data_IF_099369390997
#
_entry.id   IF_099369390997
#
_cell.length_a   1.000
_cell.length_b   1.000
_cell.length_c   1.000
_cell.angle_alpha   90.00
_cell.angle_beta   90.00
_cell.angle_gamma   90.00
#
_symmetry.space_group_name_H-M   'P 1'
#
loop_
_entity.id
_entity.type
_entity.pdbx_description
1 polymer ?
#
# COMPACT_ATOMS: atom_id res chain seq x y z
N UNK A 1 47.74 -39.71 4.85
CA UNK A 1 46.36 -39.02 3.39
C UNK A 1 45.76 -39.23 4.86
N UNK A 2 44.98 -37.76 4.82
CA UNK A 2 43.44 -37.46 6.00
C UNK A 2 43.05 -36.63 4.75
N UNK A 3 41.68 -37.52 4.79
CA UNK A 3 40.05 -36.63 4.18
C UNK A 3 39.88 -35.52 4.25
N UNK A 4 40.37 -34.11 3.46
CA UNK A 4 39.68 -32.91 3.39
C UNK A 4 38.48 -32.67 2.70
N UNK A 5 37.61 -33.65 2.74
CA UNK A 5 36.69 -33.83 1.80
C UNK A 5 35.20 -33.55 2.45
N UNK A 6 34.76 -33.33 3.80
CA UNK A 6 32.89 -33.30 4.20
C UNK A 6 32.98 -31.59 3.71
N UNK A 7 33.13 -30.98 3.78
CA UNK A 7 32.79 -29.62 3.82
C UNK A 7 32.83 -28.95 2.39
N UNK A 8 33.07 -29.33 1.68
CA UNK A 8 32.62 -29.29 0.10
C UNK A 8 31.10 -29.71 -0.15
N UNK A 9 30.89 -31.25 -0.07
CA UNK A 9 29.87 -31.24 -0.13
C UNK A 9 28.63 -30.84 0.61
N UNK A 10 29.04 -30.31 1.76
CA UNK A 10 27.36 -29.63 2.67
C UNK A 10 27.21 -27.79 1.73
N UNK A 11 28.72 -27.23 1.54
CA UNK A 11 28.02 -26.13 1.03
C UNK A 11 28.06 -26.31 -0.48
N UNK A 12 28.23 -27.35 -1.17
CA UNK A 12 27.38 -27.45 -2.29
C UNK A 12 25.91 -27.61 -2.58
N UNK A 13 25.23 -28.54 -1.00
CA UNK A 13 23.58 -29.05 -0.81
C UNK A 13 22.89 -27.63 -0.82
N UNK A 14 24.09 -27.02 0.04
CA UNK A 14 23.43 -25.57 0.47
C UNK A 14 23.11 -24.37 -0.36
N UNK A 15 24.47 -24.25 -1.22
CA UNK A 15 24.06 -23.95 -2.58
C UNK A 15 23.28 -23.92 -3.58
N UNK A 16 22.89 -25.51 -4.14
CA UNK A 16 21.74 -25.85 -4.47
C UNK A 16 20.50 -25.62 -4.32
N UNK A 17 20.33 -26.06 -2.95
CA UNK A 17 18.85 -25.64 -2.13
C UNK A 17 18.96 -24.29 -1.96
N UNK A 18 19.57 -22.99 -2.29
CA UNK A 18 19.53 -21.95 -2.31
C UNK A 18 18.80 -21.25 -3.46
N UNK A 19 19.66 -22.22 -4.62
CA UNK A 19 19.45 -21.90 -5.88
C UNK A 19 17.87 -22.03 -6.16
N UNK A 20 17.64 -23.07 -6.08
CA UNK A 20 16.25 -23.84 -5.94
C UNK A 20 15.24 -23.44 -5.43
N UNK A 21 15.73 -23.01 -3.97
CA UNK A 21 14.51 -21.99 -3.52
C UNK A 21 14.40 -20.44 -4.35
N UNK A 22 15.42 -20.04 -4.66
CA UNK A 22 15.06 -18.29 -5.58
C UNK A 22 14.37 -19.00 -6.99
N UNK A 23 14.42 -19.98 -7.46
CA UNK A 23 13.97 -20.30 -8.89
C UNK A 23 12.99 -20.77 -8.75
N UNK A 24 12.35 -21.43 -7.39
CA UNK A 24 10.93 -21.64 -6.83
C UNK A 24 9.97 -20.22 -6.64
N UNK A 25 10.52 -20.04 -6.30
CA UNK A 25 10.20 -18.11 -5.92
C UNK A 25 9.98 -17.65 -6.87
N UNK A 26 10.89 -16.98 -7.78
CA UNK A 26 11.31 -16.51 -8.55
C UNK A 26 9.71 -17.55 -9.81
N UNK A 27 9.81 -18.33 -10.10
CA UNK A 27 9.21 -19.55 -10.83
C UNK A 27 6.92 -19.20 -10.32
N UNK A 28 7.21 -18.86 -8.99
CA UNK A 28 5.73 -18.41 -8.50
C UNK A 28 5.42 -16.70 -8.27
N UNK A 29 6.36 -16.13 -8.47
CA UNK A 29 6.09 -14.58 -8.60
C UNK A 29 6.02 -14.50 -10.37
N UNK A 30 6.32 -15.21 -11.40
CA UNK A 30 6.05 -14.91 -12.64
C UNK A 30 4.53 -15.38 -12.71
N UNK A 31 4.13 -16.82 -12.42
CA UNK A 31 3.33 -17.44 -12.22
C UNK A 31 2.23 -16.22 -12.16
N UNK A 32 2.23 -15.86 -10.50
CA UNK A 32 1.27 -15.18 -10.13
C UNK A 32 1.37 -13.60 -10.94
N UNK A 33 2.45 -13.42 -11.75
CA UNK A 33 2.26 -12.26 -12.11
C UNK A 33 1.20 -12.06 -14.14
N UNK A 34 1.77 -13.16 -14.53
CA UNK A 34 0.67 -14.08 -15.60
C UNK A 34 -0.42 -14.36 -15.27
N UNK A 35 -0.96 -14.76 -14.23
CA UNK A 35 -2.59 -14.70 -13.35
C UNK A 35 -2.90 -13.65 -13.48
N UNK A 36 -2.25 -12.70 -12.99
CA UNK A 36 -2.97 -11.56 -13.04
C UNK A 36 -3.14 -10.38 -14.14
N UNK A 37 -2.14 -10.21 -15.03
CA UNK A 37 -1.77 -9.08 -15.83
C UNK A 37 -1.86 -9.82 -17.42
N UNK A 38 -1.50 -11.33 -17.36
CA UNK A 38 -1.16 -11.52 -18.59
C UNK A 38 -3.16 -12.75 -19.33
N UNK A 39 -3.40 -13.53 -18.14
CA UNK A 39 -4.01 -14.37 -18.53
C UNK A 39 -5.29 -13.74 -18.53
N UNK A 40 -5.74 -12.18 -18.52
CA UNK A 40 -6.81 -11.80 -19.28
C UNK A 40 -8.10 -12.34 -17.63
N UNK A 41 -7.21 -11.77 -16.26
CA UNK A 41 -8.30 -12.33 -15.43
C UNK A 41 -9.51 -11.03 -14.91
N UNK A 42 -10.63 -11.77 -15.67
CA UNK A 42 -11.90 -10.46 -15.70
C UNK A 42 -12.16 -10.67 -13.64
N UNK A 43 -11.68 -9.55 -13.06
CA UNK A 43 -11.88 -9.31 -11.60
C UNK A 43 -13.30 -9.30 -10.77
N UNK A 44 -13.63 -10.67 -10.02
CA UNK A 44 -14.73 -10.68 -9.48
C UNK A 44 -15.67 -9.17 -8.62
N UNK A 45 -14.84 -8.33 -8.83
CA UNK A 45 -15.37 -7.14 -8.27
C UNK A 45 -16.22 -6.59 -9.00
N UNK A 46 -17.47 -6.35 -8.20
CA UNK A 46 -18.93 -5.92 -9.07
C UNK A 46 -20.00 -6.40 -7.56
N UNK A 47 -20.56 -6.05 -8.19
CA UNK A 47 -22.38 -6.34 -7.13
C UNK A 47 -22.35 -7.97 -6.50
N UNK A 48 -21.29 -8.98 -7.19
CA UNK A 48 -21.55 -10.32 -7.16
C UNK A 48 -20.33 -10.39 -5.56
N UNK A 49 -19.48 -9.59 -5.22
CA UNK A 49 -19.15 -9.27 -4.15
C UNK A 49 -19.76 -8.65 -2.80
N UNK A 50 -20.37 -7.39 -3.18
CA UNK A 50 -21.53 -6.86 -2.34
C UNK A 50 -22.12 -5.80 -3.34
N UNK A 51 -23.68 -5.20 -3.21
CA UNK A 51 -23.85 -4.18 -3.89
C UNK A 51 -23.46 -2.96 -3.24
N UNK A 52 -22.85 -2.67 -2.34
CA UNK A 52 -22.04 -1.60 -1.63
C UNK A 52 -20.79 -1.08 -1.87
N UNK A 53 -20.31 -0.75 -2.37
CA UNK A 53 -18.72 0.07 -2.13
C UNK A 53 -18.50 1.12 -1.05
N UNK A 54 -17.77 1.05 0.08
CA UNK A 54 -17.80 2.60 1.01
C UNK A 54 -16.26 2.54 0.30
N UNK A 55 -16.17 3.93 0.00
CA UNK A 55 -14.60 4.59 -0.26
C UNK A 55 -14.34 5.85 0.37
N UNK A 56 -13.48 5.63 1.22
CA UNK A 56 -12.96 6.86 2.13
C UNK A 56 -12.07 7.27 1.02
N UNK A 57 -11.51 8.90 1.17
CA UNK A 57 -10.69 9.74 0.75
C UNK A 57 -10.77 9.80 -1.17
N UNK A 58 -12.27 9.80 -1.26
CA UNK A 58 -12.62 9.29 -2.65
C UNK A 58 -13.36 10.77 -3.37
N UNK A 59 -12.08 11.93 -2.99
CA UNK A 59 -12.32 13.75 -3.22
C UNK A 59 -11.09 13.61 -4.17
N UNK A 60 -10.41 12.85 -4.01
CA UNK A 60 -8.99 12.76 -5.68
C UNK A 60 -7.89 11.67 -5.17
N UNK A 61 -6.90 11.55 -6.30
CA UNK A 61 -6.30 10.75 -6.60
C UNK A 61 -6.48 8.68 -6.92
N UNK A 62 -5.79 7.85 -5.77
CA UNK A 62 -6.12 6.71 -5.23
C UNK A 62 -7.77 6.61 -5.34
N UNK A 63 -8.12 7.08 -4.17
CA UNK A 63 -9.82 6.91 -3.45
C UNK A 63 -10.45 7.40 -4.47
N UNK A 64 -10.70 8.18 -5.06
CA UNK A 64 -11.56 8.89 -6.40
C UNK A 64 -11.42 8.00 -7.54
N UNK A 65 -10.62 7.29 -7.55
CA UNK A 65 -10.26 6.40 -8.81
C UNK A 65 -10.98 4.87 -8.75
N UNK A 66 -11.00 4.74 -7.18
CA UNK A 66 -11.75 3.63 -6.62
C UNK A 66 -12.83 3.85 -6.76
N UNK A 67 -13.33 4.94 -6.52
CA UNK A 67 -14.78 5.19 -6.71
C UNK A 67 -15.31 5.02 -7.63
N UNK A 68 -14.89 5.95 -9.00
CA UNK A 68 -15.45 5.57 -10.10
C UNK A 68 -15.48 4.37 -10.66
N UNK A 69 -14.08 3.64 -10.85
CA UNK A 69 -14.33 2.50 -11.08
C UNK A 69 -15.15 1.53 -10.79
N UNK A 70 -15.19 1.67 -9.71
CA UNK A 70 -16.06 0.65 -8.61
C UNK A 70 -18.00 0.94 -9.18
N UNK A 71 -18.02 2.14 -9.64
CA UNK A 71 -19.04 2.71 -10.21
C UNK A 71 -19.39 2.06 -11.56
N UNK A 72 -18.58 2.33 -12.19
CA UNK A 72 -18.10 2.06 -13.84
C UNK A 72 -18.77 0.38 -13.66
N UNK A 73 -18.61 -0.40 -12.26
CA UNK A 73 -18.55 -1.98 -12.10
C UNK A 73 -20.54 -2.17 -11.83
N UNK A 74 -20.87 -1.00 -11.31
CA UNK A 74 -22.40 -1.38 -11.09
C UNK A 74 -22.58 -1.51 -9.66
N UNK A 75 -21.32 -1.39 -8.68
CA UNK A 75 -21.59 -0.81 -7.24
C UNK A 75 -22.51 0.12 -6.94
N UNK A 76 -23.20 0.33 -5.81
CA UNK A 76 -23.49 1.33 -5.02
C UNK A 76 -22.63 2.31 -4.53
N UNK A 77 -22.34 3.17 -4.57
CA UNK A 77 -21.12 4.02 -3.68
C UNK A 77 -21.32 5.05 -2.74
N UNK A 78 -20.85 4.57 -1.45
CA UNK A 78 -20.84 5.53 -0.87
C UNK A 78 -19.35 6.36 -0.49
N UNK A 79 -19.58 7.63 -0.37
CA UNK A 79 -18.18 8.30 -0.50
C UNK A 79 -17.99 9.10 1.06
N UNK A 80 -17.26 8.98 1.45
CA UNK A 80 -16.57 9.17 2.89
C UNK A 80 -15.30 10.38 2.78
N UNK A 81 -16.26 11.83 2.84
CA UNK A 81 -15.08 13.15 2.86
C UNK A 81 -15.07 14.34 3.78
N UNK A 82 -14.00 15.30 3.50
CA UNK A 82 -14.01 16.07 4.75
C UNK A 82 -14.66 17.32 4.71
N UNK A 83 -15.90 17.47 3.59
CA UNK A 83 -16.78 18.58 3.40
C UNK A 83 -18.21 18.48 4.09
N UNK A 84 -18.33 19.50 4.78
CA UNK A 84 -19.36 19.01 5.64
C UNK A 84 -20.13 19.96 6.00
N UNK A 85 -20.99 20.71 4.99
CA UNK A 85 -22.59 21.52 5.52
C UNK A 85 -23.63 20.60 6.31
N UNK A 86 -23.51 19.61 6.60
CA UNK A 86 -24.71 18.49 7.30
C UNK A 86 -23.63 17.22 7.49
N UNK A 87 -23.02 17.38 8.92
CA UNK A 87 -22.72 16.42 9.49
C UNK A 87 -21.87 16.97 10.58
N UNK A 88 -22.31 18.37 11.01
CA UNK A 88 -21.23 19.37 12.10
C UNK A 88 -21.28 19.27 13.30
N UNK A 89 -21.85 18.33 13.68
CA UNK A 89 -22.48 18.38 15.22
C UNK A 89 -21.90 16.93 15.90
N UNK A 90 -21.35 15.95 14.77
CA UNK A 90 -20.66 14.49 15.78
C UNK A 90 -19.57 14.19 15.27
N UNK A 91 -18.67 15.71 13.96
CA UNK A 91 -17.60 15.06 13.75
C UNK A 91 -16.70 15.92 14.28
N UNK A 92 -16.46 16.18 15.21
CA UNK A 92 -15.02 16.63 15.70
C UNK A 92 -14.17 15.75 16.30
N UNK A 93 -14.31 14.72 16.07
CA UNK A 93 -13.34 13.50 16.40
C UNK A 93 -13.29 12.49 15.43
N UNK A 94 -13.99 12.06 14.48
CA UNK A 94 -13.49 10.84 13.67
C UNK A 94 -14.48 11.65 12.37
N UNK A 95 -13.88 11.79 11.05
CA UNK A 95 -14.32 11.98 9.53
C UNK A 95 -12.94 12.46 8.82
N UNK A 96 -11.74 12.25 8.73
CA UNK A 96 -10.85 12.10 8.02
C UNK A 96 -10.07 11.31 6.98
N UNK A 97 -10.31 10.20 6.16
CA UNK A 97 -9.95 9.29 6.25
C UNK A 97 -8.84 9.38 4.78
N UNK A 98 -8.63 10.42 4.30
CA UNK A 98 -7.58 10.45 3.36
C UNK A 98 -6.15 10.22 4.08
N UNK A 99 -5.54 9.60 3.66
CA UNK A 99 -4.20 9.17 4.18
C UNK A 99 -3.00 10.42 4.00
N UNK A 100 -2.86 10.59 4.99
CA UNK A 100 -1.24 12.00 4.83
C UNK A 100 -0.14 11.47 4.71
N UNK A 101 0.50 12.04 4.32
CA UNK A 101 2.04 12.28 4.43
C UNK A 101 2.61 13.39 5.11
N UNK A 102 3.93 13.86 4.72
CA UNK A 102 4.76 14.63 4.96
C UNK A 102 4.74 15.23 4.20
N UNK A 103 4.63 17.20 4.22
CA UNK A 103 4.67 18.11 3.13
C UNK A 103 6.42 17.82 2.67
N UNK A 104 7.13 17.37 3.02
CA UNK A 104 8.46 17.38 3.20
C UNK A 104 9.33 16.48 4.06
N UNK A 105 10.14 15.23 3.26
CA UNK A 105 11.18 14.35 4.01
C UNK A 105 11.93 15.65 5.38
N UNK A 106 11.66 15.03 6.02
CA UNK A 106 12.78 15.94 7.51
C UNK A 106 13.41 14.62 8.19
N UNK A 107 14.09 15.19 9.38
CA UNK A 107 14.33 14.45 10.40
C UNK A 107 13.71 14.19 11.18
N UNK A 108 13.04 13.61 12.10
CA UNK A 108 11.77 12.84 12.98
C UNK A 108 12.35 14.58 13.97
N UNK A 109 12.90 14.87 14.61
CA UNK A 109 12.78 16.02 15.55
C UNK A 109 13.06 17.20 15.17
N UNK A 110 13.44 17.55 13.99
CA UNK A 110 13.04 18.76 12.86
C UNK A 110 11.81 18.88 12.16
N UNK A 111 10.76 17.87 12.11
CA UNK A 111 9.31 18.27 12.18
C UNK A 111 8.99 19.27 12.65
N UNK A 112 8.13 20.18 11.81
CA UNK A 112 7.83 20.89 12.17
C UNK A 112 6.03 20.71 13.34
N UNK A 113 6.00 21.15 14.29
CA UNK A 113 5.03 20.94 14.90
C UNK A 113 4.64 19.56 15.40
N UNK A 114 5.78 18.63 15.73
CA UNK A 114 6.16 17.22 15.75
C UNK A 114 4.46 16.28 16.25
N UNK A 115 4.00 17.16 17.62
CA UNK A 115 3.19 16.69 18.73
C UNK A 115 2.14 16.76 17.97
N UNK A 116 1.92 17.34 17.34
CA UNK A 116 0.64 17.68 16.11
C UNK A 116 0.40 16.92 14.86
N UNK A 117 2.01 16.54 14.18
CA UNK A 117 1.99 15.84 13.39
C UNK A 117 1.69 14.68 13.63
N UNK A 118 2.37 13.92 14.73
CA UNK A 118 2.10 12.68 15.25
C UNK A 118 0.44 12.35 15.63
N UNK A 119 0.39 13.03 16.29
CA UNK A 119 -1.91 12.85 16.43
C UNK A 119 -2.29 12.58 15.25
N UNK A 120 -1.94 14.02 13.99
CA UNK A 120 -2.59 13.78 12.73
C UNK A 120 -2.33 12.73 12.17
N UNK A 121 -0.90 12.05 12.23
CA UNK A 121 -0.68 10.91 11.16
C UNK A 121 -0.66 9.29 11.74
N UNK A 122 -1.30 9.44 13.33
CA UNK A 122 -1.60 8.18 14.33
C UNK A 122 -3.12 8.48 13.63
N UNK A 123 -3.78 8.79 14.17
CA UNK A 123 -5.81 9.34 13.90
C UNK A 123 -5.63 9.11 12.51
N UNK A 124 -5.18 9.31 11.20
CA UNK A 124 -5.31 9.77 9.88
C UNK A 124 -5.15 8.05 9.11
N UNK A 125 -4.18 7.86 9.64
CA UNK A 125 -3.17 6.29 8.64
C UNK A 125 -3.96 4.99 9.49
N UNK A 126 -3.95 4.50 11.08
CA UNK A 126 -3.95 3.85 11.51
C UNK A 126 -5.67 4.11 11.99
N UNK A 127 -5.67 4.47 13.17
CA UNK A 127 -6.95 5.22 14.14
C UNK A 127 -8.24 4.72 13.16
N UNK A 128 -8.27 5.39 11.93
CA UNK A 128 -9.48 5.69 10.74
C UNK A 128 -9.50 4.27 10.09
N UNK A 129 -8.68 3.85 10.02
CA UNK A 129 -8.54 2.40 9.28
C UNK A 129 -9.11 1.24 10.27
N UNK A 130 -8.94 1.69 11.31
CA UNK A 130 -9.29 0.02 12.49
C UNK A 130 -10.83 0.71 12.65
N UNK A 131 -10.83 1.63 12.56
CA UNK A 131 -12.52 2.27 12.80
C UNK A 131 -13.32 2.17 12.37
N UNK A 132 -12.54 2.60 11.06
CA UNK A 132 -13.75 1.76 9.79
C UNK A 132 -13.97 0.16 9.15
N UNK A 133 -12.75 -0.69 9.36
CA UNK A 133 -12.36 -1.85 9.30
C UNK A 133 -13.80 -2.87 10.37
N UNK A 134 -13.66 -2.03 11.78
CA UNK A 134 -14.43 -2.43 12.67
C UNK A 134 -16.12 -2.10 12.55
N UNK A 135 -16.43 -0.77 11.71
CA UNK A 135 -17.93 -0.57 11.62
C UNK A 135 -18.32 -1.52 10.36
N UNK A 136 -17.76 -2.01 9.14
CA UNK A 136 -18.26 -2.41 8.10
C UNK A 136 -18.13 -4.09 8.58
N UNK A 137 -16.93 -4.32 9.20
CA UNK A 137 -16.32 -6.18 9.62
C UNK A 137 -17.75 -7.23 9.67
N UNK A 138 -18.51 -6.25 11.09
CA UNK A 138 -19.91 -7.32 11.68
C UNK A 138 -20.38 -7.81 10.74
N UNK A 139 -21.15 -6.52 9.80
CA UNK A 139 -21.87 -7.05 9.15
C UNK A 139 -21.72 -7.75 7.53
N UNK A 140 -20.21 -7.67 7.33
CA UNK A 140 -19.68 -8.67 6.37
C UNK A 140 -19.50 -9.66 6.57
N UNK A 141 -19.49 -10.04 8.02
CA UNK A 141 -19.21 -11.29 8.48
C UNK A 141 -20.59 -12.38 9.26
N UNK A 142 -21.56 -11.66 9.07
CA UNK A 142 -23.26 -12.16 8.79
C UNK A 142 -23.37 -12.52 7.61
N UNK A 143 -23.41 -11.96 6.77
CA UNK A 143 -23.13 -12.09 5.37
C UNK A 143 -22.25 -13.11 4.93
N UNK A 144 -21.17 -13.60 5.38
CA UNK A 144 -20.17 -14.53 5.00
C UNK A 144 -19.82 -14.30 3.97
N UNK A 145 -19.54 -12.55 3.56
CA UNK A 145 -19.00 -11.98 2.31
C UNK A 145 -18.68 -10.51 1.97
N UNK A 146 -17.72 -10.38 1.74
CA UNK A 146 -17.42 -9.24 1.70
C UNK A 146 -15.77 -8.89 1.27
N UNK A 147 -15.21 -7.72 0.54
CA UNK A 147 -14.02 -7.26 0.57
C UNK A 147 -13.36 -6.01 1.23
N UNK A 148 -11.84 -5.98 2.04
CA UNK A 148 -12.05 -4.61 2.78
C UNK A 148 -10.44 -4.44 1.79
N UNK A 149 -10.45 -3.02 1.48
CA UNK A 149 -9.15 -2.57 0.33
C UNK A 149 -8.38 -1.55 1.29
N UNK A 150 -7.45 -2.15 2.16
CA UNK A 150 -6.58 -1.40 2.77
C UNK A 150 -5.80 -0.55 2.00
N UNK A 151 -5.21 0.38 1.76
CA UNK A 151 -3.95 1.59 1.03
C UNK A 151 -2.87 2.17 2.02
N UNK A 152 -1.97 0.64 1.86
CA UNK A 152 -1.08 1.05 2.02
C UNK A 152 0.77 2.00 1.37
N UNK A 153 1.64 1.48 1.76
CA UNK A 153 2.48 2.03 0.62
C UNK A 153 3.89 1.36 0.61
N UNK A 154 4.70 1.17 -0.65
CA UNK A 154 5.73 0.58 -0.49
C UNK A 154 6.55 1.15 0.94
N UNK A 155 6.65 2.03 1.57
CA UNK A 155 7.04 2.62 2.55
C UNK A 155 6.42 1.78 3.80
N UNK A 156 5.81 1.12 3.91
CA UNK A 156 5.65 -0.01 4.77
C UNK A 156 5.88 -1.22 4.84
N UNK A 157 6.61 -1.31 3.16
CA UNK A 157 7.20 -2.77 3.07
C UNK A 157 8.89 -2.52 3.94
N UNK A 158 9.36 -1.53 4.08
CA UNK A 158 10.72 -1.29 4.11
C UNK A 158 11.10 0.52 5.10
N UNK A 159 11.69 0.24 5.81
CA UNK A 159 11.60 1.66 6.27
C UNK A 159 12.60 2.77 5.79
N UNK A 160 11.60 4.11 5.76
CA UNK A 160 11.92 5.11 4.49
C UNK A 160 12.31 6.46 5.76
N UNK A 161 13.71 6.57 5.82
CA UNK A 161 14.48 7.66 6.31
C UNK A 161 13.92 8.52 6.20
N UNK A 162 13.67 9.76 7.16
CA UNK A 162 13.11 11.05 6.62
C UNK A 162 11.43 11.09 6.65
N UNK A 163 10.92 10.24 6.55
CA UNK A 163 9.21 9.99 6.62
C UNK A 163 8.94 8.59 7.86
N UNK A 164 10.15 8.60 8.81
CA UNK A 164 9.79 8.14 9.62
C UNK A 164 8.31 7.53 10.25
N UNK A 165 7.20 8.54 10.72
CA UNK A 165 6.23 7.91 11.41
C UNK A 165 5.03 7.96 10.23
N UNK A 166 5.37 8.44 8.66
CA UNK A 166 4.79 7.84 7.65
C UNK A 166 4.86 6.49 7.48
N UNK A 167 5.80 6.03 7.12
CA UNK A 167 6.63 4.56 7.25
C UNK A 167 5.91 3.69 7.82
N UNK A 168 6.05 3.57 9.43
CA UNK A 168 5.53 3.31 10.33
C UNK A 168 4.42 3.46 10.39
N UNK A 169 3.40 4.17 10.24
CA UNK A 169 1.96 4.15 10.27
C UNK A 169 1.51 3.41 8.77
N UNK A 170 2.39 3.69 7.82
CA UNK A 170 2.08 2.65 6.16
C UNK A 170 2.28 0.88 6.68
N UNK A 171 3.72 0.87 7.50
CA UNK A 171 3.73 -0.83 7.91
C UNK A 171 2.82 -1.07 8.80
N UNK A 172 2.05 -0.68 10.05
CA UNK A 172 1.23 -0.68 10.38
C UNK A 172 -0.35 -1.42 9.46
N UNK A 173 -0.69 -0.80 8.83
CA UNK A 173 -1.68 -0.66 7.85
C UNK A 173 -1.36 -1.97 6.91
N UNK A 174 -0.28 -2.10 6.59
CA UNK A 174 0.15 -3.41 5.92
C UNK A 174 -0.07 -5.04 7.25
N UNK A 175 0.88 -4.37 8.34
CA UNK A 175 0.69 -6.11 9.25
C UNK A 175 -1.18 -6.01 9.68
N UNK A 176 -1.75 -4.93 9.93
CA UNK A 176 -2.99 -5.01 10.44
C UNK A 176 -3.92 -5.81 9.69
N UNK A 177 -4.05 -5.42 8.19
CA UNK A 177 -4.69 -6.12 6.89
C UNK A 177 -4.69 -7.38 6.43
N UNK A 178 -3.43 -8.17 6.69
CA UNK A 178 -2.64 -9.62 6.72
C UNK A 178 -3.25 -9.81 8.27
N UNK A 179 -3.29 -9.78 8.89
CA UNK A 179 -3.64 -10.46 10.46
C UNK A 179 -4.99 -10.46 10.24
N UNK A 180 -6.14 -9.21 9.69
CA UNK A 180 -7.26 -9.14 9.56
C UNK A 180 -7.56 -10.59 8.45
N UNK A 181 -7.14 -10.39 7.17
CA UNK A 181 -6.96 -11.60 6.27
C UNK A 181 -7.44 -12.76 6.69
N UNK A 182 -6.38 -13.34 7.22
CA UNK A 182 -5.86 -14.65 8.15
C UNK A 182 -6.97 -15.31 9.10
N UNK A 183 -7.53 -13.63 9.81
CA UNK A 183 -8.66 -14.60 10.93
C UNK A 183 -9.97 -14.32 10.07
N UNK A 184 -10.16 -13.65 8.91
CA UNK A 184 -11.51 -13.50 9.01
C UNK A 184 -11.54 -14.69 7.23
N UNK A 185 -10.67 -15.01 6.57
CA UNK A 185 -10.78 -15.43 5.16
C UNK A 185 -11.64 -16.37 5.22
N UNK A 186 -11.42 -17.08 6.17
CA UNK A 186 -12.63 -18.58 6.67
C UNK A 186 -14.17 -18.21 6.33
N UNK A 187 -13.91 -16.99 7.26
CA UNK A 187 -15.44 -16.18 7.05
C UNK A 187 -16.01 -16.20 6.01
N UNK A 188 -15.51 -15.56 4.38
CA UNK A 188 -15.70 -15.41 3.14
C UNK A 188 -15.54 -14.01 3.28
N UNK A 189 -14.71 -13.17 4.15
CA UNK A 189 -14.46 -12.07 3.76
C UNK A 189 -12.85 -12.07 3.48
N UNK A 190 -12.57 -11.20 1.97
CA UNK A 190 -11.02 -11.07 1.56
C UNK A 190 -10.55 -9.61 2.46
N UNK A 191 -9.37 -9.59 2.86
CA UNK A 191 -8.71 -8.35 3.25
C UNK A 191 -7.37 -8.44 2.19
N UNK A 192 -7.14 -7.29 1.64
CA UNK A 192 -6.15 -6.81 0.81
C UNK A 192 -5.29 -5.53 1.17
N UNK A 193 -3.93 -5.91 1.04
CA UNK A 193 -3.31 -4.64 1.23
C UNK A 193 -2.54 -4.12 0.28
N UNK A 194 -3.03 -3.26 -0.23
CA UNK A 194 -2.45 -2.67 -1.45
C UNK A 194 -1.23 -1.36 -0.99
N UNK A 195 -0.23 -1.94 -1.55
CA UNK A 195 1.34 -1.60 -0.97
C UNK A 195 2.16 -0.24 -2.75
N UNK A 196 1.37 0.78 -2.91
CA UNK A 196 1.41 1.77 -3.96
C UNK A 196 2.81 1.66 -3.91
N UNK A 197 3.89 2.20 -4.79
CA UNK A 197 5.04 3.13 -5.11
C UNK A 197 4.41 4.27 -5.53
N UNK A 198 5.21 5.35 -6.21
CA UNK A 198 4.29 6.52 -6.95
C UNK A 198 3.33 6.53 -7.61
N UNK A 199 2.58 7.12 -7.69
CA UNK A 199 1.29 7.58 -8.39
C UNK A 199 0.87 8.89 -8.56
N UNK A 200 0.86 9.50 -9.61
CA UNK A 200 0.27 10.82 -9.88
C UNK A 200 -0.61 11.11 -9.30
N UNK A 201 -0.23 11.80 -8.32
CA UNK A 201 -1.56 12.61 -7.28
C UNK A 201 -1.31 13.83 -6.89
N UNK A 202 -2.71 14.66 -6.48
CA UNK A 202 -1.91 15.63 -5.28
C UNK A 202 -1.37 15.42 -4.38
N UNK A 203 -1.61 14.55 -3.18
CA UNK A 203 -0.61 13.78 -2.34
C UNK A 203 0.90 13.46 -2.47
N UNK A 204 1.18 12.88 -3.51
CA UNK A 204 2.57 12.70 -3.94
C UNK A 204 3.70 13.80 -4.97
N UNK A 205 2.57 15.06 -4.78
CA UNK A 205 3.26 16.28 -5.45
C UNK A 205 3.87 15.95 -7.23
N UNK A 206 3.05 14.62 -8.13
CA UNK A 206 3.64 14.15 -9.16
C UNK A 206 1.98 14.72 -10.23
N UNK A 207 2.70 15.49 -11.31
CA UNK A 207 0.90 16.17 -12.10
C UNK A 207 1.55 15.45 -13.26
N UNK A 208 2.25 14.94 -13.66
CA UNK A 208 2.76 14.10 -15.17
C UNK A 208 2.69 12.00 -14.62
N UNK A 209 1.71 11.46 -15.39
CA UNK A 209 2.22 10.08 -15.61
C UNK A 209 3.26 10.08 -15.73
N UNK A 210 3.99 8.54 -15.79
CA UNK A 210 4.97 8.34 -16.16
C UNK A 210 4.98 6.56 -15.69
N UNK A 211 5.60 5.37 -16.88
CA UNK A 211 5.54 4.16 -16.83
C UNK A 211 6.03 3.65 -15.25
N UNK A 212 6.60 3.83 -15.10
CA UNK A 212 7.07 3.51 -12.99
C UNK A 212 5.93 4.63 -11.91
N UNK A 213 5.24 6.20 -12.77
CA UNK A 213 4.13 6.78 -12.18
C UNK A 213 3.03 6.99 -12.45
N UNK A 214 2.50 5.85 -12.39
CA UNK A 214 1.18 5.70 -13.62
C UNK A 214 0.12 6.82 -12.53
N UNK A 215 -1.03 7.32 -13.83
CA UNK A 215 -2.03 8.15 -12.91
C UNK A 215 -2.92 7.13 -12.31
N UNK A 216 -4.07 7.71 -11.56
CA UNK A 216 -4.53 6.85 -10.60
C UNK A 216 -5.40 5.85 -11.25
N UNK A 217 -6.51 6.36 -12.28
CA UNK A 217 -6.64 5.68 -12.33
C UNK A 217 -6.38 4.39 -13.67
N UNK A 218 -5.49 4.47 -14.11
CA UNK A 218 -4.28 3.02 -14.54
C UNK A 218 -3.91 2.59 -13.34
N UNK A 219 -3.38 3.22 -12.60
CA UNK A 219 -3.38 2.25 -10.88
C UNK A 219 -4.29 1.41 -10.75
N UNK A 220 -5.46 1.92 -10.21
CA UNK A 220 -6.75 1.29 -10.10
C UNK A 220 -7.28 0.51 -11.44
N UNK A 221 -7.13 0.77 -12.08
CA UNK A 221 -7.49 -0.45 -13.16
C UNK A 221 -6.50 -1.30 -13.03
N UNK A 222 -5.56 -1.59 -12.91
CA UNK A 222 -4.42 -2.58 -12.52
C UNK A 222 -4.80 -2.97 -11.40
N UNK A 223 -4.92 -2.42 -10.19
CA UNK A 223 -4.70 -2.59 -8.89
C UNK A 223 -6.13 -3.50 -8.57
N UNK A 224 -7.34 -3.46 -9.14
CA UNK A 224 -8.48 -4.13 -9.01
C UNK A 224 -8.45 -5.66 -9.58
N UNK A 225 -7.43 -5.93 -10.35
CA UNK A 225 -7.35 -7.17 -11.11
C UNK A 225 -6.83 -8.25 -10.03
N UNK A 226 -5.91 -7.59 -9.16
CA UNK A 226 -5.25 -8.61 -7.96
C UNK A 226 -6.42 -8.93 -6.69
N UNK A 227 -7.41 -8.12 -6.51
CA UNK A 227 -8.66 -8.17 -5.70
C UNK A 227 -9.04 -9.45 -5.77
N UNK A 228 -9.08 -10.46 -4.43
CA UNK A 228 -9.54 -11.95 -4.60
C UNK A 228 -8.38 -13.08 -5.13
N UNK A 229 -7.33 -12.55 -5.73
CA UNK A 229 -5.86 -13.46 -5.90
C UNK A 229 -4.62 -13.10 -5.06
N UNK A 230 -4.72 -12.00 -4.64
CA UNK A 230 -3.73 -11.32 -4.03
C UNK A 230 -3.79 -10.57 -2.63
N UNK A 231 -3.48 -11.14 -1.30
CA UNK A 231 -4.13 -10.67 -0.26
C UNK A 231 -3.01 -9.45 0.28
N UNK A 232 -1.84 -9.26 -0.21
CA UNK A 232 -0.80 -8.50 -0.12
C UNK A 232 -0.31 -8.14 -1.07
N UNK A 233 -0.30 -6.79 -1.91
CA UNK A 233 -0.41 -6.17 -3.54
C UNK A 233 0.84 -5.56 -3.56
N UNK A 234 1.46 -4.98 -4.77
CA UNK A 234 1.86 -3.58 -5.10
C UNK A 234 0.65 -2.72 -6.18
N UNK A 235 -0.29 -3.61 -6.32
CA UNK A 235 -1.55 -3.25 -7.13
C UNK A 235 -0.94 -3.08 -8.72
N UNK A 236 0.14 -2.85 -9.65
CA UNK A 236 0.66 -2.65 -10.33
C UNK A 236 1.99 -3.44 -11.48
N UNK A 237 2.11 -3.79 -12.55
CA UNK A 237 3.05 -4.84 -12.64
C UNK A 237 4.28 -4.10 -12.34
N UNK A 238 4.54 -2.79 -13.12
CA UNK A 238 5.86 -1.86 -12.27
C UNK A 238 6.35 -1.85 -11.50
N UNK A 239 5.35 -1.61 -10.65
CA UNK A 239 6.06 -1.43 -9.33
C UNK A 239 5.92 -2.46 -8.32
N UNK A 240 5.50 -3.89 -8.77
CA UNK A 240 5.66 -5.12 -8.51
C UNK A 240 7.19 -5.75 -8.88
N UNK A 241 7.59 -5.34 -9.77
CA UNK A 241 9.11 -5.58 -10.19
C UNK A 241 9.86 -4.60 -9.22
N UNK A 242 9.45 -3.52 -9.08
CA UNK A 242 10.32 -2.40 -8.17
C UNK A 242 10.39 -2.96 -7.28
N UNK A 243 9.58 -3.51 -6.44
CA UNK A 243 9.72 -4.17 -5.16
C UNK A 243 10.55 -5.00 -5.21
N UNK A 244 10.27 -6.42 -6.39
CA UNK A 244 11.00 -7.19 -6.52
C UNK A 244 12.81 -7.05 -7.00
N UNK A 245 13.11 -6.24 -7.06
CA UNK A 245 14.65 -5.06 -7.15
C UNK A 245 15.14 -4.95 -5.71
N UNK A 246 14.24 -3.73 -5.31
CA UNK A 246 14.34 -3.47 -4.05
C UNK A 246 14.59 -4.32 -3.08
N UNK A 247 13.79 -5.43 -2.78
CA UNK A 247 13.79 -6.67 -1.99
C UNK A 247 15.35 -7.38 -2.37
N UNK A 248 15.86 -7.09 -3.15
CA UNK A 248 17.29 -8.01 -3.61
C UNK A 248 18.65 -6.84 -3.08
N UNK A 249 18.13 -5.53 -2.59
CA UNK A 249 19.00 -4.73 -2.44
C UNK A 249 19.75 -5.33 -1.19
N UNK A 250 20.92 -4.95 -0.52
CA UNK A 250 21.96 -5.43 0.89
C UNK A 250 20.82 -3.63 1.40
N UNK A 251 20.51 -3.96 3.29
CA UNK A 251 20.15 -3.14 3.95
C UNK A 251 20.68 -1.28 3.96
N UNK A 252 22.06 -1.82 3.96
CA UNK A 252 22.82 -0.56 3.94
C UNK A 252 22.94 0.25 2.20
N UNK A 253 22.74 -0.27 1.47
CA UNK A 253 22.58 -0.11 0.33
C UNK A 253 21.43 0.53 -0.03
N UNK A 254 20.48 0.27 0.18
CA UNK A 254 18.72 0.62 -0.06
C UNK A 254 19.01 2.38 1.22
N UNK A 255 19.49 1.99 2.36
CA UNK A 255 19.55 2.76 3.33
C UNK A 255 19.90 4.19 2.38
N UNK A 256 21.19 3.81 2.49
CA UNK A 256 22.02 5.06 1.71
C UNK A 256 21.15 5.61 0.26
N UNK A 257 20.63 4.63 -0.68
CA UNK A 257 19.91 5.57 -1.51
C UNK A 257 18.78 6.21 -0.94
N UNK A 258 17.71 6.25 -0.31
CA UNK A 258 16.80 6.71 0.16
C UNK A 258 17.05 7.47 0.73
N UNK A 259 18.15 7.52 1.57
CA UNK A 259 18.72 8.16 2.54
C UNK A 259 19.21 9.74 1.52
N UNK A 260 19.38 9.78 0.79
CA UNK A 260 19.85 10.68 -0.19
C UNK A 260 18.97 11.17 -1.01
N UNK A 261 17.94 10.33 -1.84
CA UNK A 261 16.66 10.58 -2.54
C UNK A 261 16.09 11.77 -1.24
N UNK A 262 15.62 11.41 0.14
CA UNK A 262 15.11 12.35 1.25
C UNK A 262 15.87 13.27 1.21
N UNK A 263 17.28 13.57 1.84
CA UNK A 263 18.12 14.59 1.97
C UNK A 263 17.90 15.66 0.31
N UNK A 264 17.93 15.06 -0.37
CA UNK A 264 17.92 15.86 -1.98
C UNK A 264 16.86 16.77 -2.00
N UNK A 265 15.46 15.79 -1.65
CA UNK A 265 14.04 16.28 -1.70
C UNK A 265 13.68 17.66 -1.18
N UNK A 266 14.62 17.31 0.40
CA UNK A 266 14.21 18.24 1.62
C UNK A 266 15.14 19.11 1.29
N UNK A 267 16.44 19.42 0.57
CA UNK A 267 17.07 20.51 0.31
C UNK A 267 16.44 21.52 -1.19
N UNK A 268 15.87 20.54 -2.06
CA UNK A 268 15.05 21.41 -2.88
C UNK A 268 13.72 21.71 -2.49
N UNK A 269 12.71 21.43 -1.99
CA UNK A 269 12.01 21.90 -0.77
C UNK A 269 12.61 23.32 -0.17
N UNK A 270 13.30 23.09 0.72
CA UNK A 270 13.92 24.33 1.33
C UNK A 270 14.53 25.18 0.83
N UNK A 271 15.35 25.64 -0.04
CA UNK A 271 15.86 26.02 -1.24
C UNK A 271 14.43 27.17 -1.53
N UNK A 272 13.32 26.54 -2.11
CA UNK A 272 12.09 26.73 -2.74
C UNK A 272 11.28 28.08 -1.39
N UNK A 273 11.45 27.82 0.01
CA UNK A 273 10.95 28.37 0.60
C UNK A 273 11.80 29.59 0.78
N UNK A 274 13.08 29.55 1.20
CA UNK A 274 13.99 30.55 1.40
C UNK A 274 13.85 31.62 0.24
N UNK A 275 13.21 31.40 -1.16
CA UNK A 275 13.21 32.29 -2.12
C UNK A 275 11.87 33.06 -2.24
N UNK A 276 10.74 32.44 -1.50
CA UNK A 276 9.83 33.14 -1.12
C UNK A 276 9.43 33.71 0.19
#
# INVERSE_FOLDING_TARGET
MESALPAAGFLYWVGAGTVAYLALRISCSLFTALRVWGLGHEPGVGPGLGEWAVVTGSTDGIGKSYAEELAKRGMKIVLISRSQDKLNQVSSEIMNNVGMSYEYPEYFLDVPDLNSTIKKLINVNVLSVCKMTWLVLPGMVERSKGAILNISSASGMYPVPLLTLYSATKAFVDFFSRCLHEEYKSKGIFVQSVLPYFVATKLAKIRKPTLDKPSSETFVKSAIKTVGVQSRTNGYLIHSLMASVISSLPSWLYFKLTMNLGNSTRARYLKKIKKN
#
